data_IF_473508617969
#
_entry.id   IF_473508617969
#
_cell.length_a   1.000
_cell.length_b   1.000
_cell.length_c   1.000
_cell.angle_alpha   90.00
_cell.angle_beta   90.00
_cell.angle_gamma   90.00
#
_symmetry.space_group_name_H-M   'P 1'
#
loop_
_entity.id
_entity.type
_entity.pdbx_description
1 polymer ?
#
# COMPACT_ATOMS: atom_id res chain seq x y z
N UNK A 1 9.33 19.98 2.00
CA UNK A 1 8.73 21.34 0.94
C UNK A 1 7.50 20.45 -0.08
N UNK A 2 6.64 21.51 0.19
CA UNK A 2 5.66 20.81 -0.68
C UNK A 2 5.96 21.03 -2.46
N UNK A 3 6.00 20.63 -3.54
CA UNK A 3 6.16 20.85 -4.98
C UNK A 3 4.98 21.83 -5.49
N UNK A 4 4.97 23.02 -6.67
CA UNK A 4 4.09 23.58 -6.95
C UNK A 4 3.51 22.76 -8.65
N UNK A 5 2.34 22.87 -8.87
CA UNK A 5 1.95 22.20 -9.55
C UNK A 5 2.94 21.70 -10.74
N UNK A 6 3.20 22.89 -11.61
CA UNK A 6 4.56 22.82 -12.59
C UNK A 6 5.24 21.98 -12.00
N UNK A 7 5.56 22.09 -11.11
CA UNK A 7 7.38 21.30 -10.62
C UNK A 7 6.38 19.51 -10.27
N UNK A 8 5.51 18.84 -9.90
CA UNK A 8 4.73 17.83 -10.12
C UNK A 8 4.87 17.67 -11.44
N UNK A 9 3.98 18.05 -12.36
CA UNK A 9 4.13 17.78 -13.99
C UNK A 9 5.59 17.76 -14.16
N UNK A 10 6.47 18.42 -14.02
CA UNK A 10 7.69 18.56 -14.56
C UNK A 10 8.84 16.89 -14.08
N UNK A 11 8.39 16.68 -12.53
CA UNK A 11 8.57 15.27 -11.78
C UNK A 11 8.67 14.27 -12.54
N UNK A 12 6.71 14.66 -12.40
CA UNK A 12 6.17 13.31 -13.31
C UNK A 12 6.40 12.87 -14.53
N UNK A 13 6.69 13.68 -15.47
CA UNK A 13 7.31 13.25 -16.60
C UNK A 13 8.74 12.32 -16.69
N UNK A 14 9.58 12.98 -15.72
CA UNK A 14 10.57 12.56 -15.49
C UNK A 14 10.51 10.94 -15.43
N UNK A 15 9.89 10.75 -14.10
CA UNK A 15 9.49 9.67 -13.62
C UNK A 15 8.80 8.72 -14.70
N UNK A 16 7.93 8.85 -15.18
CA UNK A 16 7.16 8.80 -16.07
C UNK A 16 7.77 8.36 -17.33
N UNK A 17 8.94 8.78 -17.72
CA UNK A 17 10.24 8.65 -19.14
C UNK A 17 10.89 7.53 -18.51
N UNK A 18 11.87 7.84 -17.40
CA UNK A 18 12.55 6.46 -16.46
C UNK A 18 11.76 5.41 -16.59
N UNK A 19 10.37 5.08 -16.48
CA UNK A 19 9.71 3.92 -15.98
C UNK A 19 9.44 3.36 -17.68
N UNK A 20 8.80 4.01 -19.10
CA UNK A 20 9.00 3.82 -19.94
C UNK A 20 10.22 2.95 -20.60
N UNK A 21 11.13 4.09 -20.61
CA UNK A 21 12.31 3.90 -21.29
C UNK A 21 13.56 3.40 -20.57
N UNK A 22 13.58 2.82 -19.18
CA UNK A 22 14.73 2.27 -18.86
C UNK A 22 15.72 3.31 -18.44
N UNK A 23 15.64 4.63 -18.72
CA UNK A 23 16.92 5.63 -18.51
C UNK A 23 16.25 6.96 -18.69
N UNK A 24 16.79 7.93 -18.06
CA UNK A 24 16.71 9.57 -17.42
C UNK A 24 16.08 10.13 -18.80
N UNK A 25 15.24 11.09 -19.18
CA UNK A 25 15.40 11.76 -20.25
C UNK A 25 16.40 13.02 -20.38
N UNK A 26 17.14 13.18 -21.80
CA UNK A 26 18.17 14.26 -21.99
C UNK A 26 17.35 15.64 -22.24
N UNK A 27 17.91 16.56 -21.84
CA UNK A 27 17.61 17.92 -21.69
C UNK A 27 16.74 18.56 -23.01
N UNK A 28 17.10 17.93 -24.10
CA UNK A 28 16.87 18.30 -24.98
C UNK A 28 15.07 17.58 -25.38
N UNK A 29 15.01 16.22 -24.85
CA UNK A 29 13.35 15.56 -24.72
C UNK A 29 12.80 16.15 -23.34
N UNK A 30 13.24 16.75 -22.45
CA UNK A 30 12.98 17.53 -21.91
C UNK A 30 12.15 19.05 -22.00
N UNK A 31 12.76 19.93 -22.82
CA UNK A 31 12.68 21.02 -23.75
C UNK A 31 11.67 20.85 -24.94
N UNK A 32 11.23 19.34 -25.88
CA UNK A 32 10.84 19.22 -26.87
C UNK A 32 9.49 19.29 -25.75
N UNK A 33 9.02 18.34 -24.58
CA UNK A 33 7.80 18.07 -24.17
C UNK A 33 7.46 19.55 -23.60
N UNK A 34 8.18 20.27 -22.53
CA UNK A 34 7.62 21.26 -21.89
C UNK A 34 7.53 22.46 -22.67
N UNK A 35 8.13 22.65 -24.33
CA UNK A 35 8.17 23.65 -25.30
C UNK A 35 9.37 24.66 -24.84
N UNK A 36 9.75 24.62 -23.87
CA UNK A 36 11.15 25.17 -22.86
C UNK A 36 12.53 25.31 -24.53
N UNK A 37 12.47 26.98 -24.54
CA UNK A 37 13.83 27.17 -25.54
C UNK A 37 15.09 27.42 -24.95
N UNK A 38 15.28 27.18 -23.45
CA UNK A 38 16.35 26.63 -23.18
C UNK A 38 16.39 25.67 -22.29
N UNK A 39 18.09 25.51 -22.12
CA UNK A 39 18.34 24.01 -21.17
C UNK A 39 18.46 25.26 -19.53
N UNK A 40 18.50 26.42 -19.91
CA UNK A 40 18.68 27.19 -18.15
C UNK A 40 17.09 26.40 -17.89
N UNK A 41 16.21 26.46 -18.55
CA UNK A 41 14.69 26.26 -17.50
C UNK A 41 14.92 25.14 -16.87
N UNK A 42 14.88 23.73 -17.62
CA UNK A 42 15.61 22.81 -17.02
C UNK A 42 15.91 22.65 -15.88
N UNK A 43 17.92 23.25 -16.19
CA UNK A 43 18.31 22.94 -15.77
C UNK A 43 17.97 23.85 -13.90
N UNK A 44 17.18 24.99 -13.91
CA UNK A 44 16.22 25.55 -13.01
C UNK A 44 15.54 24.90 -12.10
N UNK A 45 14.55 23.97 -12.85
CA UNK A 45 13.79 23.23 -12.61
C UNK A 45 14.18 21.93 -11.59
N UNK A 46 15.24 21.64 -12.20
CA UNK A 46 16.18 20.28 -11.94
C UNK A 46 17.08 20.80 -10.45
N UNK A 47 17.55 21.80 -10.35
CA UNK A 47 17.97 22.06 -9.17
C UNK A 47 17.24 22.46 -7.72
N UNK A 48 15.81 23.00 -8.36
CA UNK A 48 15.00 23.16 -7.30
C UNK A 48 14.39 21.69 -6.88
N UNK A 49 14.01 21.05 -7.59
CA UNK A 49 13.67 19.65 -7.43
C UNK A 49 14.87 18.76 -6.67
N UNK A 50 16.22 19.28 -6.33
CA UNK A 50 17.27 18.93 -6.04
C UNK A 50 17.24 19.29 -4.78
N UNK A 51 17.05 20.67 -4.42
CA UNK A 51 17.43 21.09 -3.32
C UNK A 51 15.72 20.98 -2.46
N UNK A 52 14.94 20.16 -2.97
CA UNK A 52 13.88 20.04 -2.56
C UNK A 52 13.72 18.32 -2.00
N UNK A 53 14.51 17.28 -2.55
CA UNK A 53 15.24 16.07 -2.07
C UNK A 53 14.16 15.45 -3.43
N UNK A 54 13.98 15.89 -4.20
CA UNK A 54 13.51 14.90 -5.18
C UNK A 54 14.03 14.55 -6.67
N UNK A 55 15.10 14.82 -6.95
CA UNK A 55 16.60 14.23 -7.55
C UNK A 55 17.55 14.65 -7.21
N UNK A 56 18.73 13.49 -7.72
CA UNK A 56 19.95 14.10 -7.76
C UNK A 56 20.76 14.33 -8.64
N UNK A 57 21.34 14.68 -9.18
CA UNK A 57 21.99 15.62 -10.06
C UNK A 57 23.54 14.84 -10.04
N UNK A 58 24.22 14.66 -10.77
CA UNK A 58 25.73 14.14 -11.38
C UNK A 58 26.63 15.02 -10.31
N UNK A 59 27.79 14.74 -9.88
CA UNK A 59 28.53 15.63 -9.28
C UNK A 59 29.46 16.39 -10.68
N UNK A 60 29.56 15.55 -11.98
CA UNK A 60 30.13 15.73 -13.16
C UNK A 60 29.24 16.59 -14.35
N UNK A 61 29.52 17.73 -14.49
CA UNK A 61 28.90 18.67 -15.25
C UNK A 61 28.64 17.96 -17.09
N UNK A 62 29.11 16.68 -17.48
CA UNK A 62 29.36 16.41 -18.84
C UNK A 62 28.19 14.68 -18.79
N UNK A 63 27.26 14.48 -17.34
CA UNK A 63 26.58 13.06 -18.00
C UNK A 63 25.10 13.59 -18.97
N UNK A 64 25.50 13.00 -19.68
CA UNK A 64 23.97 13.00 -20.59
C UNK A 64 23.31 11.78 -19.75
N UNK A 65 22.12 12.12 -19.49
CA UNK A 65 20.89 11.49 -19.17
C UNK A 65 22.02 10.72 -17.30
N UNK A 66 21.76 11.68 -16.32
CA UNK A 66 22.34 11.34 -15.22
C UNK A 66 21.03 11.96 -14.14
N UNK A 67 20.26 12.27 -14.74
CA UNK A 67 19.37 12.95 -13.15
C UNK A 67 18.90 11.08 -12.54
N UNK A 68 18.78 11.40 -11.19
CA UNK A 68 18.13 10.70 -10.48
C UNK A 68 17.43 10.90 -9.91
N UNK A 69 16.05 10.66 -10.26
CA UNK A 69 14.80 10.94 -9.05
C UNK A 69 14.96 9.73 -7.79
N UNK A 70 15.56 10.51 -7.20
CA UNK A 70 15.25 10.16 -5.69
C UNK A 70 13.53 10.49 -5.88
N UNK A 71 12.84 8.99 -5.95
CA UNK A 71 11.37 9.80 -5.21
C UNK A 71 11.83 9.96 -4.02
N UNK A 72 11.85 11.38 -3.46
CA UNK A 72 10.72 11.02 -2.51
C UNK A 72 10.01 10.44 -2.14
N UNK A 73 10.43 8.84 -1.33
CA UNK A 73 9.09 8.26 -0.64
C UNK A 73 8.49 9.17 -0.32
N UNK A 74 7.51 9.97 -1.00
CA UNK A 74 6.75 10.73 -0.39
C UNK A 74 6.37 9.33 0.80
N UNK A 75 6.44 9.64 2.13
CA UNK A 75 6.46 9.22 3.00
C UNK A 75 4.51 9.86 2.91
N UNK A 76 3.95 8.84 1.55
CA UNK A 76 2.55 8.93 2.03
C UNK A 76 2.77 7.89 3.10
N UNK A 77 2.60 8.60 4.12
CA UNK A 77 2.20 7.56 5.36
C UNK A 77 1.13 7.57 5.16
N UNK A 78 0.36 6.32 4.81
CA UNK A 78 -0.55 5.72 4.43
C UNK A 78 -1.07 5.38 5.74
N UNK A 79 -1.53 6.48 6.56
CA UNK A 79 -2.57 6.63 8.16
C UNK A 79 -3.59 5.24 7.79
N UNK A 80 -3.17 4.54 8.28
CA UNK A 80 -4.79 3.78 8.47
C UNK A 80 -5.08 3.75 9.71
N UNK A 81 -6.11 3.96 10.00
CA UNK A 81 -7.20 3.96 11.09
C UNK A 81 -6.57 2.42 11.70
N UNK A 82 -6.49 2.32 12.89
CA UNK A 82 -6.65 0.93 13.53
C UNK A 82 -8.17 0.33 13.62
N UNK A 83 -8.93 -0.10 12.88
CA UNK A 83 -9.78 -0.53 13.10
C UNK A 83 -10.23 -1.60 14.19
N UNK A 84 -10.29 -1.32 15.37
CA UNK A 84 -10.48 -2.29 16.53
C UNK A 84 -9.34 -3.27 16.77
N UNK A 85 -9.30 -3.79 17.98
CA UNK A 85 -9.48 -4.78 18.47
C UNK A 85 -10.43 -5.22 18.50
N UNK A 86 -10.85 -6.26 17.72
CA UNK A 86 -12.14 -7.17 17.69
C UNK A 86 -12.14 -8.16 18.52
N UNK A 87 -12.67 -8.28 19.78
CA UNK A 87 -12.68 -8.56 21.10
C UNK A 87 -14.40 -9.04 20.83
N UNK A 88 -14.63 -10.34 20.99
CA UNK A 88 -15.77 -11.08 21.11
C UNK A 88 -16.76 -10.32 22.13
N UNK A 89 -17.77 -9.91 21.36
CA UNK A 89 -19.32 -10.09 22.45
C UNK A 89 -19.40 -8.31 22.78
N UNK A 90 -19.10 -7.35 22.18
CA UNK A 90 -19.72 -5.77 22.80
C UNK A 90 -19.63 -5.15 21.47
N UNK A 91 -20.97 -4.25 21.51
CA UNK A 91 -20.77 -3.39 20.45
C UNK A 91 -20.01 -2.57 20.39
N UNK A 92 -19.02 -1.71 19.26
CA UNK A 92 -17.69 -0.91 19.22
C UNK A 92 -18.59 0.37 19.86
N UNK A 93 -18.12 0.77 20.78
CA UNK A 93 -18.16 1.84 21.52
C UNK A 93 -16.96 2.83 20.94
N UNK A 94 -17.68 3.84 20.38
CA UNK A 94 -16.56 5.10 19.62
C UNK A 94 -15.35 5.09 20.88
N UNK A 95 -14.37 4.84 19.83
CA UNK A 95 -12.80 4.90 20.66
C UNK A 95 -12.60 6.22 20.59
N UNK A 96 -12.76 7.51 21.09
CA UNK A 96 -12.01 8.33 20.94
C UNK A 96 -10.46 8.95 20.73
N UNK A 97 -9.51 7.64 20.26
CA UNK A 97 -8.58 7.87 20.09
C UNK A 97 -8.26 6.71 18.55
N UNK A 98 -8.26 7.22 17.99
CA UNK A 98 -7.71 5.84 16.94
C UNK A 98 -6.68 6.39 16.33
N UNK A 99 -5.90 4.97 17.33
CA UNK A 99 -4.36 4.87 17.00
C UNK A 99 -4.43 4.67 14.98
N UNK A 100 -3.33 5.28 14.81
CA UNK A 100 -3.10 5.27 13.30
C UNK A 100 -1.63 4.61 13.45
N UNK A 101 -1.98 3.79 12.10
CA UNK A 101 -0.72 2.99 11.89
C UNK A 101 0.19 3.71 10.88
N UNK A 102 1.62 3.93 10.43
CA UNK A 102 1.85 4.17 9.32
C UNK A 102 2.51 2.70 8.63
N UNK A 103 2.29 2.68 7.55
CA UNK A 103 2.37 1.89 6.38
C UNK A 103 3.37 2.34 5.38
N UNK A 104 4.71 1.46 5.32
CA UNK A 104 5.42 1.78 4.09
C UNK A 104 4.40 1.79 2.78
N UNK A 105 4.66 2.91 1.68
CA UNK A 105 3.87 2.41 0.14
C UNK A 105 4.18 1.41 -0.34
N UNK A 106 5.12 0.67 -0.09
CA UNK A 106 5.70 -0.80 -1.15
C UNK A 106 4.79 -1.83 -0.70
N UNK A 107 4.54 -1.96 0.39
CA UNK A 107 3.59 -2.89 1.39
C UNK A 107 1.97 -2.43 1.10
N UNK A 108 1.68 -1.58 0.42
CA UNK A 108 0.86 -1.35 -0.28
C UNK A 108 0.32 -1.91 -2.00
N UNK A 109 -0.83 -2.31 -2.30
CA UNK A 109 -1.24 -2.44 -3.82
C UNK A 109 -1.67 -1.63 -4.20
N UNK A 110 -2.94 -1.71 -5.76
CA UNK A 110 -3.40 -1.47 -6.23
C UNK A 110 -5.12 -1.28 -5.14
N UNK A 111 -5.87 -0.56 -4.81
CA UNK A 111 -7.29 -0.93 -3.89
C UNK A 111 -7.08 -0.38 -2.29
N UNK A 112 -8.21 -0.07 -2.23
CA UNK A 112 -8.38 0.33 -0.74
C UNK A 112 -8.23 -0.33 0.10
N UNK A 113 -7.27 -0.16 1.10
CA UNK A 113 -6.68 -0.94 2.49
C UNK A 113 -7.13 -0.95 3.52
N UNK A 114 -7.25 -1.90 4.65
CA UNK A 114 -7.37 -1.39 5.94
C UNK A 114 -6.21 -2.28 7.17
N UNK A 115 -6.16 -1.81 7.99
CA UNK A 115 -5.46 -2.48 9.17
C UNK A 115 -5.68 -2.49 10.29
N UNK A 116 -5.87 -4.02 10.76
CA UNK A 116 -6.10 -4.81 11.56
C UNK A 116 -5.17 -5.48 12.61
N UNK A 117 -5.23 -5.83 13.94
CA UNK A 117 -4.17 -6.24 14.78
C UNK A 117 -4.94 -7.30 15.15
N UNK A 118 -3.96 -8.47 14.66
CA UNK A 118 -4.39 -9.78 15.38
C UNK A 118 -4.65 -10.19 16.66
N UNK A 119 -5.62 -11.05 16.74
CA UNK A 119 -5.74 -11.46 18.28
C UNK A 119 -5.99 -13.11 18.25
N UNK A 120 -4.74 -13.60 18.89
CA UNK A 120 -4.69 -15.22 18.91
C UNK A 120 -3.88 -15.96 18.05
N UNK A 121 -3.63 -16.91 17.82
CA UNK A 121 -2.69 -17.61 17.49
C UNK A 121 -3.12 -18.97 16.50
N UNK A 122 -4.17 -18.84 15.80
CA UNK A 122 -5.12 -19.29 14.62
C UNK A 122 -4.37 -19.35 13.30
N UNK A 123 -3.29 -18.54 13.46
CA UNK A 123 -2.83 -18.16 11.85
C UNK A 123 -1.46 -18.60 12.29
N UNK A 124 -0.99 -18.94 13.05
CA UNK A 124 0.52 -19.11 13.40
C UNK A 124 1.61 -20.17 12.87
N UNK A 125 1.38 -21.08 12.28
CA UNK A 125 1.54 -22.02 11.04
C UNK A 125 1.42 -21.29 9.47
N UNK A 126 1.03 -20.20 9.52
CA UNK A 126 1.48 -18.99 8.59
C UNK A 126 2.07 -18.03 8.48
N UNK A 127 2.71 -17.85 9.97
CA UNK A 127 3.68 -16.93 10.19
C UNK A 127 2.70 -15.75 11.03
N UNK A 128 1.64 -15.48 11.00
CA UNK A 128 1.04 -14.63 11.21
C UNK A 128 0.43 -15.12 13.22
N UNK A 129 0.90 -14.18 13.48
CA UNK A 129 1.01 -14.20 15.19
C UNK A 129 0.19 -13.49 16.18
N UNK A 130 -0.15 -13.23 17.33
CA UNK A 130 -1.15 -12.88 18.01
C UNK A 130 -0.09 -11.11 18.18
N UNK A 131 -0.84 -9.96 18.00
CA UNK A 131 -0.19 -8.35 18.14
C UNK A 131 0.01 -8.32 16.61
N UNK A 132 0.23 -9.08 15.89
CA UNK A 132 0.55 -8.55 14.41
C UNK A 132 -0.26 -7.85 13.54
N UNK A 133 -0.14 -6.97 13.01
CA UNK A 133 -0.60 -5.91 12.48
C UNK A 133 -0.42 -6.24 10.63
N UNK A 134 -1.84 -6.80 10.50
CA UNK A 134 -1.94 -6.98 8.90
C UNK A 134 -2.50 -6.32 8.04
N UNK A 135 -1.82 -5.97 6.88
CA UNK A 135 -2.64 -5.07 6.19
C UNK A 135 -3.70 -5.89 5.00
N UNK A 136 -4.81 -4.98 4.68
CA UNK A 136 -5.78 -6.38 4.22
C UNK A 136 -6.21 -5.25 3.19
N UNK A 137 -6.30 -5.82 2.09
CA UNK A 137 -6.64 -5.63 0.63
C UNK A 137 -8.27 -5.61 0.59
N UNK A 138 -9.05 -4.50 0.69
CA UNK A 138 -10.71 -4.65 0.67
C UNK A 138 -10.93 -5.29 -0.34
N UNK A 139 -11.73 -6.30 -0.43
CA UNK A 139 -12.91 -7.07 -1.44
C UNK A 139 -13.53 -8.04 -1.08
N UNK A 140 -14.82 -8.17 -1.88
CA UNK A 140 -15.74 -8.97 -1.24
C UNK A 140 -16.16 -10.56 -1.62
N UNK A 141 -14.75 -10.77 -2.55
CA UNK A 141 -14.71 -12.06 -2.88
C UNK A 141 -13.33 -12.78 -2.47
N UNK A 142 -13.15 -14.17 -2.64
CA UNK A 142 -11.89 -14.99 -2.46
C UNK A 142 -11.69 -16.28 -2.91
N UNK A 143 -11.04 -16.61 -3.18
CA UNK A 143 -10.01 -17.66 -4.07
C UNK A 143 -10.04 -18.64 -3.19
N UNK A 144 -10.02 -20.27 -3.49
CA UNK A 144 -9.84 -20.99 -2.77
C UNK A 144 -8.39 -21.53 -2.26
N UNK A 145 -8.09 -21.32 -1.31
CA UNK A 145 -7.31 -21.22 -0.54
C UNK A 145 -6.65 -19.74 -0.14
N UNK A 146 -6.96 -18.78 -0.19
CA UNK A 146 -6.73 -17.64 0.13
C UNK A 146 -6.64 -17.35 1.60
N UNK A 147 -5.83 -16.82 2.05
CA UNK A 147 -6.10 -16.34 3.51
C UNK A 147 -7.10 -14.60 3.67
N UNK A 148 -8.09 -15.17 4.38
CA UNK A 148 -8.72 -13.75 4.43
C UNK A 148 -9.23 -13.45 5.95
N UNK A 149 -9.63 -12.23 5.60
CA UNK A 149 -10.79 -11.57 6.94
C UNK A 149 -11.92 -11.68 6.48
N UNK A 150 -12.61 -12.41 7.36
CA UNK A 150 -13.83 -12.81 7.41
C UNK A 150 -14.58 -12.54 8.64
N UNK A 151 -15.90 -11.46 8.23
CA UNK A 151 -17.40 -11.35 9.38
C UNK A 151 -17.96 -12.62 9.20
N UNK A 152 -18.09 -13.16 10.61
CA UNK A 152 -18.86 -13.92 10.83
C UNK A 152 -19.60 -13.60 12.54
N UNK A 153 -21.18 -13.59 11.97
CA UNK A 153 -21.95 -12.81 12.99
C UNK A 153 -21.37 -11.54 13.78
N UNK A 154 -20.76 -10.74 12.56
CA UNK A 154 -19.99 -9.51 13.46
C UNK A 154 -18.73 -9.65 13.98
N UNK A 155 -18.34 -11.04 14.21
CA UNK A 155 -17.09 -10.80 14.65
C UNK A 155 -15.68 -11.40 13.56
N UNK A 156 -14.79 -10.81 13.88
CA UNK A 156 -13.78 -10.65 12.34
C UNK A 156 -12.49 -12.04 13.05
N UNK A 157 -12.78 -12.40 11.72
CA UNK A 157 -11.54 -13.64 11.93
C UNK A 157 -10.47 -13.65 10.88
N UNK A 158 -9.19 -13.82 11.05
CA UNK A 158 -8.22 -14.46 9.96
C UNK A 158 -8.41 -15.83 9.61
N UNK A 159 -8.68 -16.80 8.60
CA UNK A 159 -8.60 -18.00 7.99
C UNK A 159 -8.14 -17.92 6.68
N UNK A 160 -8.32 -19.32 6.09
CA UNK A 160 -7.96 -19.31 5.01
C UNK A 160 -9.01 -20.20 4.51
N UNK A 161 -9.78 -19.55 3.66
CA UNK A 161 -10.85 -19.93 2.76
C UNK A 161 -10.93 -21.06 1.67
N UNK A 162 -12.17 -21.94 2.42
CA UNK A 162 -12.37 -22.85 1.16
C UNK A 162 -13.98 -23.22 1.04
N UNK A 163 -13.89 -22.82 -0.02
CA UNK A 163 -15.69 -22.80 -0.76
C UNK A 163 -15.88 -24.58 -0.61
N UNK A 164 -17.33 -24.44 -0.24
CA UNK A 164 -18.12 -25.87 -0.57
C UNK A 164 -19.40 -25.90 -0.84
N UNK A 165 -20.14 -26.96 -1.14
CA UNK A 165 -21.39 -26.89 -2.19
C UNK A 165 -22.92 -26.22 -1.22
N UNK A 166 -22.60 -25.99 0.34
CA UNK A 166 -23.53 -26.00 1.21
C UNK A 166 -23.13 -24.64 2.06
N UNK A 167 -21.79 -24.53 1.60
CA UNK A 167 -21.45 -23.28 2.49
C UNK A 167 -19.26 -23.10 2.16
N UNK A 168 -19.12 -22.05 3.53
CA UNK A 168 -17.71 -22.21 3.62
C UNK A 168 -16.84 -22.82 4.60
N UNK A 169 -16.04 -23.39 4.68
CA UNK A 169 -15.16 -23.91 5.33
C UNK A 169 -13.92 -22.82 5.56
N UNK A 170 -13.77 -22.51 6.72
CA UNK A 170 -12.50 -21.14 7.26
C UNK A 170 -11.73 -22.20 7.78
N UNK A 171 -10.11 -22.84 7.75
CA UNK A 171 -9.74 -22.87 8.62
C UNK A 171 -8.42 -22.45 8.88
N UNK A 172 -7.99 -22.63 10.23
CA UNK A 172 -6.99 -22.18 11.30
C UNK A 172 -6.01 -22.39 10.27
N UNK A 173 -4.43 -21.92 10.30
CA UNK A 173 -3.02 -22.25 10.41
C UNK A 173 -2.98 -22.76 11.56
N UNK A 174 -3.24 -23.88 11.59
CA UNK A 174 -2.65 -24.58 13.45
C UNK A 174 -3.67 -25.55 13.43
N UNK A 175 -2.35 -26.25 13.93
CA UNK A 175 -2.80 -28.27 13.89
C UNK A 175 -3.76 -28.32 14.83
N UNK A 176 -3.40 -27.62 16.07
CA UNK A 176 -4.12 -28.10 17.22
C UNK A 176 -5.91 -27.46 17.10
N UNK A 177 -6.39 -27.00 15.71
CA UNK A 177 -7.57 -25.72 15.98
C UNK A 177 -8.37 -26.50 14.69
N UNK A 178 -10.01 -26.54 14.59
CA UNK A 178 -10.92 -27.23 14.28
C UNK A 178 -10.99 -26.02 13.04
N UNK A 179 -11.50 -26.47 11.78
CA UNK A 179 -12.58 -25.83 10.78
C UNK A 179 -13.46 -24.93 11.16
N UNK A 180 -13.57 -23.88 10.67
CA UNK A 180 -15.16 -22.85 10.93
C UNK A 180 -16.31 -23.97 10.00
N UNK A 181 -17.22 -24.43 10.30
CA UNK A 181 -18.03 -24.46 8.58
C UNK A 181 -19.30 -23.41 9.06
N UNK A 182 -19.65 -22.22 8.02
CA UNK A 182 -19.77 -21.01 8.31
C UNK A 182 -21.23 -21.46 7.12
N UNK A 183 -22.50 -21.27 6.83
CA UNK A 183 -23.10 -21.37 5.72
C UNK A 183 -23.41 -19.85 4.75
N UNK A 184 -23.84 -19.40 4.00
CA UNK A 184 -23.35 -18.44 2.96
C UNK A 184 -23.53 -17.16 3.27
N UNK A 185 -24.93 -17.52 3.92
CA UNK A 185 -25.88 -16.02 4.72
C UNK A 185 -24.98 -15.72 5.67
N UNK A 186 -23.85 -16.03 6.60
CA UNK A 186 -23.60 -15.74 7.59
C UNK A 186 -22.52 -15.42 7.33
N UNK A 187 -21.42 -15.21 6.51
CA UNK A 187 -20.58 -15.15 6.24
C UNK A 187 -20.46 -13.80 5.08
N UNK A 188 -18.96 -12.70 5.65
CA UNK A 188 -19.37 -11.81 5.01
C UNK A 188 -17.34 -11.16 4.54
N UNK A 189 -16.97 -11.62 3.47
CA UNK A 189 -15.66 -11.63 3.00
C UNK A 189 -15.03 -10.16 3.35
N UNK A 190 -14.23 -10.10 3.77
CA UNK A 190 -13.85 -8.13 4.17
C UNK A 190 -12.89 -7.89 3.03
N UNK A 191 -11.83 -8.08 3.05
CA UNK A 191 -10.41 -8.82 2.30
C UNK A 191 -9.75 -10.13 2.36
#
# INVERSE_FOLDING_TARGET
MKLTEKQKEFLGFISGYIHDWSKPPSFEEICSHFGFTSYNTVTTYLKTLERKGYVRLPDKKNLKRAIQVISPVETRRFEFPLLGRVAAGKPIEAVETVDVIEVPPSMIGQGDHFVLQVKGDSMKEDGILDGDFIIVRKQPAAENGETVVALINNEATVKKYYPREDGVELRPAHSGMAPILVQLGDLEIQG
#
